data_IF_772130831108
#
_entry.id   IF_772130831108
#
_cell.length_a   1.000
_cell.length_b   1.000
_cell.length_c   1.000
_cell.angle_alpha   90.00
_cell.angle_beta   90.00
_cell.angle_gamma   90.00
#
_symmetry.space_group_name_H-M   'P 1'
#
loop_
_entity.id
_entity.type
_entity.pdbx_description
1 polymer ?
#
# COMPACT_ATOMS: atom_id res chain seq x y z
N UNK A 1 -7.84 -12.29 -30.05
CA UNK A 1 -6.60 -12.43 -28.89
C UNK A 1 -6.38 -10.82 -28.94
N UNK A 2 -6.61 -10.10 -27.74
CA UNK A 2 -5.45 -9.22 -27.16
C UNK A 2 -5.22 -7.93 -27.44
N UNK A 3 -6.80 -7.57 -28.29
CA UNK A 3 -7.21 -5.83 -28.96
C UNK A 3 -6.99 -4.95 -27.45
N UNK A 4 -6.82 -5.34 -26.11
CA UNK A 4 -7.02 -4.69 -25.16
C UNK A 4 -5.77 -4.99 -24.20
N UNK A 5 -5.20 -5.61 -25.11
CA UNK A 5 -3.10 -5.38 -24.24
C UNK A 5 -2.74 -5.21 -25.56
N UNK A 6 -2.94 -4.67 -26.80
CA UNK A 6 -2.24 -4.02 -27.95
C UNK A 6 -2.40 -2.37 -27.52
N UNK A 7 -3.71 -2.03 -27.37
CA UNK A 7 -4.53 -0.32 -26.65
C UNK A 7 -3.22 -0.25 -25.50
N UNK A 8 -3.00 -0.93 -24.11
CA UNK A 8 -2.29 -1.05 -23.20
C UNK A 8 -0.64 -0.65 -23.88
N UNK A 9 -0.21 -1.25 -24.66
CA UNK A 9 1.31 -1.31 -25.40
C UNK A 9 1.32 -0.02 -25.63
N UNK A 10 0.29 0.42 -26.50
CA UNK A 10 0.52 1.76 -27.61
C UNK A 10 0.67 2.68 -26.55
N UNK A 11 -0.46 2.69 -25.61
CA UNK A 11 -0.43 3.87 -24.64
C UNK A 11 0.94 4.27 -23.35
N UNK A 12 1.33 2.96 -23.23
CA UNK A 12 2.83 3.00 -22.49
C UNK A 12 3.67 3.24 -22.99
N UNK A 13 3.88 3.54 -24.64
CA UNK A 13 4.98 4.01 -25.37
C UNK A 13 4.58 4.87 -25.57
N UNK A 14 3.14 5.79 -25.70
CA UNK A 14 3.00 7.47 -25.78
C UNK A 14 3.43 8.11 -24.46
N UNK A 15 3.19 7.29 -23.07
CA UNK A 15 3.95 7.62 -21.71
C UNK A 15 5.21 7.50 -21.92
N UNK A 16 5.87 6.39 -22.24
CA UNK A 16 7.74 6.72 -22.50
C UNK A 16 8.01 7.66 -23.16
N UNK A 17 7.27 8.27 -24.06
CA UNK A 17 8.01 9.20 -25.24
C UNK A 17 7.68 10.25 -24.48
N UNK A 18 6.59 11.37 -23.57
CA UNK A 18 5.86 11.89 -22.87
C UNK A 18 7.16 12.16 -21.39
N UNK A 19 7.32 11.00 -21.01
CA UNK A 19 8.69 10.61 -19.70
C UNK A 19 10.05 11.02 -20.54
N UNK A 20 9.75 10.94 -21.58
CA UNK A 20 11.43 10.92 -22.56
C UNK A 20 11.39 12.49 -22.62
N UNK A 21 10.65 12.96 -22.88
CA UNK A 21 10.49 14.97 -23.44
C UNK A 21 10.60 15.22 -22.10
N UNK A 22 10.94 14.95 -20.87
CA UNK A 22 10.68 15.47 -19.31
C UNK A 22 9.52 16.06 -18.76
N UNK A 23 8.30 15.47 -19.55
CA UNK A 23 7.49 16.11 -19.62
C UNK A 23 6.81 16.00 -17.69
N UNK A 24 6.98 14.64 -17.47
CA UNK A 24 6.60 14.21 -15.76
C UNK A 24 7.37 14.93 -14.77
N UNK A 25 8.55 15.44 -15.10
CA UNK A 25 9.57 16.31 -14.72
C UNK A 25 8.32 17.71 -13.74
N UNK A 26 7.72 17.78 -14.63
CA UNK A 26 7.09 19.13 -14.18
C UNK A 26 5.88 19.02 -13.31
N UNK A 27 5.64 20.80 -12.85
CA UNK A 27 4.63 20.47 -11.67
C UNK A 27 3.71 19.70 -11.98
N UNK A 28 3.04 19.92 -12.80
CA UNK A 28 1.99 18.94 -13.43
C UNK A 28 1.79 17.65 -13.34
N UNK A 29 3.34 17.47 -14.97
CA UNK A 29 3.58 16.01 -15.07
C UNK A 29 3.67 15.23 -14.48
N UNK A 30 3.26 14.58 -12.92
CA UNK A 30 3.18 13.83 -11.96
C UNK A 30 2.20 12.40 -12.54
N UNK A 31 1.13 13.00 -12.85
CA UNK A 31 0.52 12.03 -13.52
C UNK A 31 0.99 10.89 -14.72
N UNK A 32 1.93 11.18 -15.36
CA UNK A 32 2.54 10.71 -16.70
C UNK A 32 3.02 9.34 -16.16
N UNK A 33 3.90 9.67 -14.63
CA UNK A 33 4.70 8.72 -14.73
C UNK A 33 3.47 7.96 -13.05
N UNK A 34 2.45 8.23 -12.97
CA UNK A 34 1.52 7.64 -12.23
C UNK A 34 0.77 6.11 -13.25
N UNK A 35 0.53 7.02 -14.61
CA UNK A 35 -0.25 5.93 -15.42
C UNK A 35 0.83 5.19 -16.00
N UNK A 36 1.57 5.71 -16.39
CA UNK A 36 2.86 4.41 -16.72
C UNK A 36 2.94 3.49 -15.93
N UNK A 37 3.09 3.54 -14.69
CA UNK A 37 3.38 2.20 -13.59
C UNK A 37 2.07 1.44 -13.74
N UNK A 38 0.81 2.37 -13.75
CA UNK A 38 -0.65 1.65 -14.12
C UNK A 38 -1.02 0.91 -15.06
N UNK A 39 -0.27 0.86 -16.14
CA UNK A 39 -0.60 0.53 -17.07
C UNK A 39 0.60 -0.72 -17.41
N UNK A 40 1.69 -0.59 -16.73
CA UNK A 40 3.34 -1.68 -16.34
C UNK A 40 2.08 -2.81 -15.74
N UNK A 41 1.56 -2.54 -15.03
CA UNK A 41 0.73 -3.44 -13.50
C UNK A 41 -0.27 -4.24 -14.29
N UNK A 42 -1.39 -3.63 -15.03
CA UNK A 42 -2.03 -4.13 -16.03
C UNK A 42 -1.51 -4.69 -16.77
N UNK A 43 -0.55 -4.89 -17.77
CA UNK A 43 0.07 -5.71 -18.53
C UNK A 43 1.03 -7.02 -18.19
N UNK A 44 1.21 -7.20 -16.69
CA UNK A 44 2.03 -7.70 -15.97
C UNK A 44 3.13 -7.51 -16.28
N UNK A 45 3.81 -6.56 -16.16
CA UNK A 45 5.36 -6.32 -16.59
C UNK A 45 6.07 -5.74 -15.32
N UNK A 46 5.02 -5.31 -14.38
CA UNK A 46 5.61 -4.41 -13.30
C UNK A 46 5.51 -5.94 -12.25
N UNK A 47 6.60 -5.58 -11.18
CA UNK A 47 6.74 -6.92 -10.23
C UNK A 47 5.38 -6.64 -8.94
N UNK A 48 4.96 -7.59 -8.68
CA UNK A 48 3.95 -7.35 -8.09
C UNK A 48 3.51 -6.78 -6.71
N UNK A 49 3.12 -5.82 -5.66
CA UNK A 49 3.10 -5.54 -4.78
C UNK A 49 3.31 -6.36 -3.53
N UNK A 50 3.99 -6.09 -2.52
CA UNK A 50 4.97 -7.18 -1.76
C UNK A 50 3.24 -6.90 -0.44
N UNK A 51 2.75 -8.08 -0.56
CA UNK A 51 2.13 -8.64 0.82
C UNK A 51 2.59 -8.38 1.57
N UNK A 52 2.84 -7.86 2.99
CA UNK A 52 3.00 -8.04 4.30
C UNK A 52 2.00 -7.84 5.25
N UNK A 53 0.86 -8.38 4.78
CA UNK A 53 -0.68 -9.17 5.29
C UNK A 53 -0.53 -9.76 6.95
N UNK A 54 0.19 -11.05 6.04
CA UNK A 54 0.97 -12.22 7.34
C UNK A 54 1.47 -11.64 8.66
N UNK A 55 2.68 -10.87 7.80
CA UNK A 55 3.50 -10.07 8.90
C UNK A 55 2.83 -8.74 10.31
N UNK A 56 1.97 -8.04 9.37
CA UNK A 56 0.65 -7.21 10.48
C UNK A 56 -0.06 -8.04 11.16
N UNK A 57 -0.17 -8.84 10.85
CA UNK A 57 -1.38 -9.74 11.44
C UNK A 57 -0.80 -10.35 12.85
N UNK A 58 0.61 -10.72 12.40
CA UNK A 58 1.61 -11.30 13.84
C UNK A 58 1.69 -10.28 14.31
N UNK A 59 2.93 -9.70 13.94
CA UNK A 59 2.53 -8.00 14.86
C UNK A 59 1.70 -7.59 15.39
N UNK A 60 0.09 -7.54 15.35
CA UNK A 60 -1.26 -7.13 15.61
C UNK A 60 -1.36 -7.98 16.63
N UNK A 61 -1.30 -9.18 16.56
CA UNK A 61 -1.93 -10.83 17.43
C UNK A 61 -1.13 -10.93 18.80
N UNK A 62 0.33 -10.31 18.13
CA UNK A 62 1.53 -10.26 19.72
C UNK A 62 1.40 -9.03 20.15
N UNK A 63 1.17 -7.70 19.76
CA UNK A 63 0.69 -6.15 20.52
C UNK A 63 -0.86 -6.41 21.15
N UNK A 64 -1.96 -6.94 20.80
CA UNK A 64 -2.90 -7.42 21.40
C UNK A 64 -3.15 -8.30 23.02
N UNK A 65 -2.25 -8.53 22.88
CA UNK A 65 -1.67 -9.38 24.04
C UNK A 65 -1.59 -8.99 25.46
N UNK A 66 -0.79 -7.40 25.23
CA UNK A 66 -0.41 -6.90 25.91
C UNK A 66 -1.38 -5.50 25.92
N UNK A 67 -1.68 -5.18 24.96
CA UNK A 67 -2.11 -4.12 24.93
C UNK A 67 -3.78 -4.25 25.39
N UNK A 68 -4.29 -3.07 26.21
CA UNK A 68 -5.72 -2.59 26.45
C UNK A 68 -6.19 -1.48 26.41
N UNK A 69 -7.36 -1.33 26.04
CA UNK A 69 -8.26 -0.34 25.70
C UNK A 69 -7.94 0.57 27.21
N UNK A 70 -7.87 1.96 27.31
CA UNK A 70 -8.27 2.96 28.26
C UNK A 70 -9.74 2.65 29.36
N UNK A 71 -10.54 2.05 28.68
CA UNK A 71 -11.96 1.45 29.34
C UNK A 71 -11.91 0.02 29.76
N UNK A 72 -10.03 -0.69 30.15
CA UNK A 72 -10.34 -1.77 30.31
C UNK A 72 -10.41 -3.25 29.29
N UNK A 73 -11.34 -2.71 28.59
CA UNK A 73 -11.92 -3.97 27.61
C UNK A 73 -10.70 -4.56 26.78
N UNK A 74 -10.96 -5.39 25.78
CA UNK A 74 -10.20 -6.05 25.30
C UNK A 74 -10.25 -5.20 23.52
N UNK A 75 -8.68 -5.12 23.20
CA UNK A 75 -8.87 -4.51 22.02
C UNK A 75 -9.02 -5.50 20.68
N UNK A 76 -9.62 -5.28 19.80
CA UNK A 76 -9.38 -6.26 18.34
C UNK A 76 -9.00 -5.55 17.23
N UNK A 77 -8.07 -6.08 16.25
CA UNK A 77 -7.86 -5.75 14.99
C UNK A 77 -8.82 -5.22 14.21
N UNK A 78 -9.16 -4.16 13.49
CA UNK A 78 -10.12 -3.98 12.69
C UNK A 78 -10.62 -4.14 11.47
N UNK A 79 -9.13 -4.92 10.93
CA UNK A 79 -9.42 -5.65 9.68
C UNK A 79 -7.88 -6.23 9.39
N UNK A 80 -7.95 -7.22 8.74
CA UNK A 80 -6.51 -7.79 8.68
C UNK A 80 -5.56 -7.00 7.52
N UNK A 81 -4.49 -7.33 8.07
CA UNK A 81 -3.18 -6.22 7.28
C UNK A 81 -3.47 -4.81 7.66
N UNK A 82 -4.21 -4.40 9.04
CA UNK A 82 -4.31 -3.31 9.35
C UNK A 82 -3.59 -3.28 10.50
N UNK A 83 -2.86 -1.93 10.83
CA UNK A 83 -2.55 -1.82 11.94
C UNK A 83 -3.17 -0.83 13.03
N UNK A 84 -4.44 -0.90 12.72
CA UNK A 84 -5.80 -0.55 13.55
C UNK A 84 -6.17 -2.02 14.36
N UNK A 85 -6.73 -1.05 15.61
CA UNK A 85 -7.54 -1.74 16.40
C UNK A 85 -8.78 -1.02 17.04
N UNK A 86 -9.82 -1.63 17.03
CA UNK A 86 -11.18 -1.15 17.75
C UNK A 86 -11.28 -1.92 18.83
N UNK A 87 -12.12 -1.28 19.94
CA UNK A 87 -12.12 -1.60 21.52
C UNK A 87 -13.48 -2.37 20.93
N UNK A 88 -13.55 -2.98 21.92
CA UNK A 88 -14.56 -3.84 21.47
C UNK A 88 -16.25 -3.49 22.55
N UNK A 89 -15.90 -2.37 23.75
CA UNK A 89 -16.70 -1.74 24.33
C UNK A 89 -16.81 -0.27 24.28
N UNK A 90 -15.78 0.35 24.04
CA UNK A 90 -16.09 1.78 23.92
C UNK A 90 -15.39 2.42 22.28
N UNK A 91 -15.83 1.46 21.61
CA UNK A 91 -15.63 2.21 19.96
C UNK A 91 -14.35 2.84 19.82
N UNK A 92 -13.23 3.11 20.89
CA UNK A 92 -12.12 3.45 20.47
C UNK A 92 -11.07 3.05 19.71
N UNK A 93 -10.90 3.47 18.95
CA UNK A 93 -9.86 3.36 17.44
C UNK A 93 -8.57 3.33 18.40
N UNK A 94 -7.24 2.48 18.07
CA UNK A 94 -5.49 2.60 18.29
C UNK A 94 -5.23 2.23 17.14
N UNK A 95 -4.15 2.92 16.97
CA UNK A 95 -3.36 3.08 15.44
C UNK A 95 -1.69 2.42 16.58
N UNK A 96 -1.68 1.17 16.05
CA UNK A 96 0.16 0.93 16.40
C UNK A 96 0.96 1.40 15.02
N UNK A 97 2.07 2.13 15.84
CA UNK A 97 3.26 2.14 14.89
C UNK A 97 4.14 0.87 14.78
N UNK A 98 4.24 0.63 13.21
CA UNK A 98 5.21 -0.15 13.28
C UNK A 98 6.49 0.34 13.67
N UNK A 99 7.13 -1.04 14.80
CA UNK A 99 8.63 -0.51 15.67
C UNK A 99 9.27 -0.03 14.17
N UNK A 100 10.14 1.34 14.70
CA UNK A 100 11.41 1.44 14.14
C UNK A 100 12.71 0.20 13.54
N UNK A 101 12.80 -0.41 12.67
CA UNK A 101 14.13 -1.04 12.38
C UNK A 101 15.18 -0.04 13.16
N UNK A 102 15.57 -0.19 14.29
CA UNK A 102 16.81 0.10 14.73
C UNK A 102 17.81 0.41 13.18
N UNK A 103 17.91 1.52 12.96
CA UNK A 103 19.16 1.42 12.02
C UNK A 103 20.44 1.19 12.72
N UNK A 104 21.14 -0.36 13.09
CA UNK A 104 21.96 -0.09 13.49
C UNK A 104 23.10 0.45 12.59
N UNK A 105 23.80 0.96 13.20
CA UNK A 105 25.49 1.63 12.91
C UNK A 105 25.90 1.10 11.83
#
# INVERSE_FOLDING_TARGET
>A
MDDGKKHLHNQLVRLGDMMGDGLHLEPDGKWIGKEYKKILRALGISAPRRNNGGAINQAMAEALKTARCTCGAELKQSRSGSMRADCTKCENRFQFKRGRKASGS
#
